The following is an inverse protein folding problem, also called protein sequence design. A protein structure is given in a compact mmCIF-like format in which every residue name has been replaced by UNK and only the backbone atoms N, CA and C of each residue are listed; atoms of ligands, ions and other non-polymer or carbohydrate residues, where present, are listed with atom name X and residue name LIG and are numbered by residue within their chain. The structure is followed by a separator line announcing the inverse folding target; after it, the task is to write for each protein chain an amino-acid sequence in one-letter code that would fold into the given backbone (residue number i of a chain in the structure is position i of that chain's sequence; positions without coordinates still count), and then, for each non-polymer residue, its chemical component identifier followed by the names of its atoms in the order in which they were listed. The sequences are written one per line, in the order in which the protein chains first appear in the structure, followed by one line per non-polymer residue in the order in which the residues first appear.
data_IF_103004393290
#
_entry.id   IF_103004393290
#
_cell.length_a   1.000
_cell.length_b   1.000
_cell.length_c   1.000
_cell.angle_alpha   90.00
_cell.angle_beta   90.00
_cell.angle_gamma   90.00
#
_symmetry.space_group_name_H-M   'P 1'
#
loop_
_entity.id
_entity.type
_entity.pdbx_description
1 polymer ?
#
# COMPACT_ATOMS: atom_id res chain seq x y z
N UNK A 1 17.02 0.50 9.27
CA UNK A 1 16.11 1.90 9.31
C UNK A 1 15.64 2.15 10.17
N UNK A 2 15.79 3.06 11.08
CA UNK A 2 15.63 3.39 12.19
C UNK A 2 13.66 3.19 12.06
N UNK A 3 13.19 2.55 13.09
CA UNK A 3 11.50 2.69 12.40
C UNK A 3 11.22 2.73 11.41
N UNK A 4 11.90 3.08 10.24
CA UNK A 4 11.28 3.10 8.91
C UNK A 4 10.89 2.09 8.25
N UNK A 5 11.39 1.15 8.09
CA UNK A 5 11.04 0.10 7.34
C UNK A 5 10.36 -1.38 8.30
N UNK A 6 9.66 -1.96 8.33
CA UNK A 6 8.95 -3.23 8.92
C UNK A 6 9.47 -4.59 8.18
N UNK A 7 10.46 -5.30 8.95
CA UNK A 7 11.34 -6.56 9.03
C UNK A 7 10.57 -7.59 8.12
N UNK A 8 9.70 -7.57 7.93
CA UNK A 8 8.60 -8.29 7.25
C UNK A 8 8.32 -7.98 5.71
N UNK A 9 8.22 -6.18 5.77
CA UNK A 9 7.32 -5.82 4.62
C UNK A 9 8.66 -6.59 3.49
N UNK A 10 8.32 -6.09 1.93
CA UNK A 10 8.68 -5.92 0.59
C UNK A 10 9.88 -5.18 0.42
N UNK A 11 10.93 -6.06 0.71
CA UNK A 11 12.04 -4.83 0.03
C UNK A 11 12.26 -4.47 -0.99
N UNK A 12 11.55 -5.29 -2.27
CA UNK A 12 11.15 -4.85 -3.44
C UNK A 12 10.42 -3.18 -3.47
N UNK A 13 9.70 -3.33 -2.72
CA UNK A 13 8.72 -1.90 -2.62
C UNK A 13 9.70 -0.74 -2.06
N UNK A 14 10.74 -0.88 -1.76
CA UNK A 14 11.65 -0.05 -1.26
C UNK A 14 11.95 1.22 -2.67
N UNK A 15 12.22 0.22 -3.22
CA UNK A 15 12.74 0.68 -4.99
C UNK A 15 11.85 0.68 -5.87
N UNK A 16 10.60 1.06 -5.88
CA UNK A 16 9.78 1.35 -6.38
C UNK A 16 9.37 2.94 -6.25
N UNK A 17 8.88 3.33 -7.12
CA UNK A 17 8.16 4.94 -7.07
C UNK A 17 7.00 5.16 -6.08
N UNK A 18 7.34 6.32 -5.17
CA UNK A 18 6.11 6.72 -4.50
C UNK A 18 4.68 6.79 -5.03
N UNK A 19 4.76 7.01 -6.07
CA UNK A 19 3.48 7.20 -7.28
C UNK A 19 2.81 6.20 -7.74
N UNK A 20 4.06 4.66 -7.03
CA UNK A 20 3.53 3.43 -7.74
C UNK A 20 3.20 2.74 -6.42
N UNK A 21 2.87 3.40 -5.17
CA UNK A 21 3.19 3.17 -3.76
C UNK A 21 4.41 2.39 -3.15
N UNK A 22 5.10 2.88 -3.81
CA UNK A 22 7.07 2.37 -3.24
C UNK A 22 7.13 3.37 -2.34
N UNK A 23 8.15 3.66 -1.68
CA UNK A 23 9.10 3.88 -0.81
C UNK A 23 9.68 4.95 -2.19
N UNK A 24 10.22 4.61 -2.81
CA UNK A 24 11.48 5.59 -4.26
C UNK A 24 12.73 5.94 -3.61
N UNK A 25 13.31 4.92 -2.80
CA UNK A 25 14.73 4.89 -2.72
C UNK A 25 15.30 4.21 -3.95
N UNK A 26 16.51 4.77 -3.97
CA UNK A 26 17.31 4.12 -4.97
C UNK A 26 18.28 2.84 -4.92
N UNK A 27 18.03 2.23 -5.61
CA UNK A 27 18.90 0.95 -5.59
C UNK A 27 19.89 0.89 -5.87
N UNK A 28 21.24 0.61 -5.07
CA UNK A 28 22.46 0.91 -5.37
C UNK A 28 23.09 -0.60 -6.76
N UNK A 29 22.27 -1.50 -6.59
CA UNK A 29 22.48 -2.22 -7.93
C UNK A 29 22.22 -1.73 -8.97
N UNK A 30 21.00 -1.56 -9.17
CA UNK A 30 19.84 -0.45 -10.31
C UNK A 30 20.94 1.11 -10.98
N UNK A 31 21.56 1.19 -9.87
CA UNK A 31 22.13 2.52 -10.51
C UNK A 31 23.97 1.80 -10.88
N UNK A 32 24.31 1.15 -10.65
CA UNK A 32 25.53 0.44 -10.56
C UNK A 32 25.39 0.20 -12.21
N UNK A 33 24.02 -0.94 -12.30
CA UNK A 33 23.83 -1.36 -13.80
C UNK A 33 23.67 -0.71 -14.58
N UNK A 34 22.31 0.91 -14.15
CA UNK A 34 22.59 1.84 -15.02
C UNK A 34 24.12 2.57 -15.64
N UNK A 35 24.91 2.96 -14.53
CA UNK A 35 25.94 3.84 -14.52
C UNK A 35 26.92 2.86 -15.80
N UNK A 36 26.75 1.67 -15.71
CA UNK A 36 27.33 0.61 -16.69
C UNK A 36 26.89 0.20 -17.91
N UNK A 37 25.56 0.50 -18.05
CA UNK A 37 25.10 0.70 -19.52
C UNK A 37 25.20 1.95 -20.19
N UNK A 38 25.71 3.02 -19.22
CA UNK A 38 25.97 4.42 -20.05
C UNK A 38 27.54 4.16 -20.24
N UNK A 39 28.20 3.98 -19.51
CA UNK A 39 29.62 4.08 -20.10
C UNK A 39 29.91 2.66 -21.32
N UNK A 40 29.04 2.11 -20.61
CA UNK A 40 29.00 1.29 -22.29
C UNK A 40 29.02 1.55 -23.02
N UNK A 41 27.74 2.26 -23.57
CA UNK A 41 26.77 2.85 -24.45
C UNK A 41 28.06 4.58 -25.02
N UNK A 42 28.77 4.63 -23.89
CA UNK A 42 29.66 5.93 -24.49
C UNK A 42 31.16 5.39 -24.98
N UNK A 43 31.38 4.50 -24.32
CA UNK A 43 32.80 3.54 -25.12
C UNK A 43 31.87 3.27 -26.23
N UNK A 44 31.20 2.35 -26.63
CA UNK A 44 30.71 1.88 -28.09
C UNK A 44 30.49 3.10 -28.87
N UNK A 45 30.38 4.37 -28.17
CA UNK A 45 30.10 5.82 -29.37
C UNK A 45 31.25 6.39 -29.64
N UNK A 46 32.12 6.29 -28.85
CA UNK A 46 33.80 6.63 -29.19
C UNK A 46 34.92 5.80 -29.59
N UNK A 47 34.39 4.26 -29.46
CA UNK A 47 35.42 3.50 -29.96
C UNK A 47 35.50 3.67 -31.33
N UNK A 48 34.17 4.13 -32.25
CA UNK A 48 34.57 4.73 -34.01
C UNK A 48 35.84 5.07 -34.19
N UNK A 49 36.57 6.30 -32.74
CA UNK A 49 36.85 7.32 -33.49
C UNK A 49 38.16 7.15 -32.48
N UNK A 50 38.32 6.05 -31.64
CA UNK A 50 39.50 6.13 -30.39
C UNK A 50 40.15 4.46 -30.18
N UNK A 51 40.87 4.61 -30.97
CA UNK A 51 41.91 3.10 -30.88
C UNK A 51 41.61 2.67 -29.29
N UNK A 52 42.06 3.04 -28.09
CA UNK A 52 41.96 2.73 -27.09
C UNK A 52 40.46 2.06 -26.03
N UNK A 53 39.93 2.83 -26.97
CA UNK A 53 38.19 2.59 -26.63
C UNK A 53 37.78 1.59 -27.28
N UNK A 54 38.47 1.01 -28.57
CA UNK A 54 38.08 0.21 -28.74
C UNK A 54 38.84 -0.94 -28.81
N UNK A 55 39.16 -1.41 -27.99
CA UNK A 55 40.62 -2.52 -27.31
C UNK A 55 39.85 -2.10 -25.90
N UNK A 56 39.45 -1.46 -25.45
CA UNK A 56 38.52 -1.92 -23.94
C UNK A 56 37.28 -2.27 -24.53
N UNK A 57 36.20 -1.75 -25.50
CA UNK A 57 35.27 -2.69 -26.00
C UNK A 57 35.37 -4.44 -26.24
N UNK A 58 36.64 -4.40 -26.67
CA UNK A 58 37.05 -5.88 -26.97
C UNK A 58 37.27 -6.90 -26.12
N UNK A 59 37.74 -6.19 -24.97
CA UNK A 59 37.99 -7.15 -23.73
C UNK A 59 36.27 -6.74 -22.77
N UNK A 60 35.37 -6.12 -23.00
CA UNK A 60 34.30 -5.63 -22.11
C UNK A 60 33.70 -7.34 -21.98
N UNK A 61 33.68 -7.69 -20.80
CA UNK A 61 32.84 -9.11 -20.35
C UNK A 61 31.47 -8.42 -20.27
N UNK A 62 30.56 -9.30 -21.52
CA UNK A 62 29.02 -8.54 -20.53
C UNK A 62 28.39 -9.06 -18.85
N UNK A 63 28.28 -8.41 -18.36
CA UNK A 63 28.13 -8.81 -17.22
C UNK A 63 26.42 -9.61 -17.58
N UNK A 64 26.58 -10.77 -16.64
CA UNK A 64 25.17 -11.52 -16.90
C UNK A 64 23.73 -10.60 -15.96
N UNK A 65 22.98 -10.80 -16.94
CA UNK A 65 21.63 -9.97 -17.30
C UNK A 65 21.27 -10.73 -16.01
N UNK A 66 20.91 -10.03 -14.73
CA UNK A 66 20.01 -10.41 -13.93
C UNK A 66 18.54 -10.97 -14.34
N UNK A 67 18.64 -11.80 -14.21
CA UNK A 67 16.90 -12.12 -13.85
C UNK A 67 15.89 -11.34 -13.49
N UNK A 68 14.74 -11.23 -13.76
CA UNK A 68 13.91 -9.95 -13.68
C UNK A 68 13.09 -10.69 -12.12
N UNK A 69 13.54 -9.96 -11.14
CA UNK A 69 12.94 -10.32 -9.85
C UNK A 69 11.44 -10.00 -10.06
N UNK A 70 11.07 -10.78 -9.18
CA UNK A 70 9.77 -11.23 -9.35
C UNK A 70 8.61 -10.02 -8.77
N UNK A 71 7.78 -9.59 -9.41
CA UNK A 71 7.76 -8.14 -8.64
C UNK A 71 6.62 -8.22 -7.67
N UNK A 72 6.55 -7.19 -6.92
CA UNK A 72 6.09 -7.66 -5.03
C UNK A 72 4.75 -7.52 -5.57
N UNK A 73 4.21 -6.92 -6.91
CA UNK A 73 2.48 -6.73 -6.94
C UNK A 73 2.46 -8.56 -6.82
N UNK A 74 2.90 -9.32 -7.85
CA UNK A 74 2.47 -10.52 -7.87
C UNK A 74 2.71 -11.34 -6.21
N UNK A 75 3.19 -10.96 -5.40
CA UNK A 75 3.33 -12.06 -3.76
C UNK A 75 2.44 -11.73 -3.51
N UNK A 76 1.78 -13.00 -2.77
CA UNK A 76 0.78 -13.26 -2.76
C UNK A 76 -0.62 -12.73 -1.71
N UNK A 77 0.90 -12.58 -0.22
CA UNK A 77 0.41 -11.40 0.90
C UNK A 77 0.85 -9.85 0.43
N UNK A 78 2.00 -9.51 -0.26
CA UNK A 78 2.45 -8.46 -0.42
C UNK A 78 1.44 -7.30 -1.19
N UNK A 79 1.33 -8.20 -2.13
CA UNK A 79 0.56 -7.56 -3.64
C UNK A 79 -1.25 -7.71 -3.11
N UNK A 80 -1.64 -8.06 -2.21
CA UNK A 80 -2.77 -8.34 -1.57
C UNK A 80 -3.70 -7.39 -1.56
N UNK A 81 -3.22 -5.82 -1.13
CA UNK A 81 -3.83 -4.84 -1.12
C UNK A 81 -3.60 -3.99 -2.47
N UNK A 82 -2.47 -4.03 -3.34
CA UNK A 82 -2.90 -3.68 -4.05
C UNK A 82 -3.56 -3.92 -5.38
N UNK A 83 -3.48 -5.44 -5.58
CA UNK A 83 -4.69 -5.77 -6.20
C UNK A 83 -6.00 -5.75 -6.42
N UNK A 84 -6.24 -5.50 -4.72
CA UNK A 84 -7.55 -4.99 -4.17
C UNK A 84 -8.19 -3.60 -4.85
N UNK A 85 -7.64 -3.05 -4.75
CA UNK A 85 -7.63 -1.77 -4.85
C UNK A 85 -7.79 -1.24 -6.36
N UNK A 86 -6.49 -2.13 -6.86
CA UNK A 86 -6.48 -1.90 -8.85
C UNK A 86 -7.95 -1.69 -9.63
N UNK A 87 -8.63 -2.56 -9.12
CA UNK A 87 -10.27 -2.68 -9.57
C UNK A 87 -11.32 -1.61 -9.02
N UNK A 88 -11.21 -0.98 -8.26
CA UNK A 88 -11.90 0.05 -7.26
C UNK A 88 -11.71 1.62 -7.48
N UNK A 89 -10.12 1.53 -7.66
CA UNK A 89 -9.87 2.67 -6.92
C UNK A 89 -8.72 3.44 -8.33
N UNK A 90 -8.39 4.46 -8.16
CA UNK A 90 -7.72 5.42 -8.61
C UNK A 90 -5.70 5.03 -8.33
N UNK A 91 -5.25 4.23 -8.64
CA UNK A 91 -4.06 4.07 -7.86
C UNK A 91 -2.99 5.27 -7.49
N UNK A 92 -2.98 6.37 -8.52
CA UNK A 92 -2.16 6.95 -8.51
C UNK A 92 -2.85 8.45 -7.30
N UNK A 93 -3.94 8.29 -7.32
CA UNK A 93 -4.87 9.47 -5.93
C UNK A 93 -4.69 8.77 -5.31
N UNK A 94 -4.33 6.89 -4.90
CA UNK A 94 -4.71 6.28 -3.93
C UNK A 94 -3.73 6.01 -2.98
N UNK A 95 -2.14 6.30 -3.90
CA UNK A 95 -0.75 6.70 -3.28
C UNK A 95 -0.53 7.77 -3.14
N UNK A 96 -1.23 9.22 -3.07
CA UNK A 96 -0.91 10.01 -2.86
C UNK A 96 -0.21 10.90 -1.58
N UNK A 97 -0.98 10.22 -0.56
CA UNK A 97 -0.64 10.07 0.81
C UNK A 97 0.83 10.28 1.00
N UNK A 98 1.52 9.01 0.43
CA UNK A 98 3.41 8.76 0.01
C UNK A 98 4.17 10.13 -0.34
N UNK A 99 3.31 11.22 -0.98
CA UNK A 99 3.83 12.57 -1.34
C UNK A 99 3.32 13.69 -0.71
N UNK A 100 2.34 13.46 -0.03
CA UNK A 100 1.78 14.53 0.21
C UNK A 100 1.08 14.93 1.95
N UNK A 101 1.17 13.70 2.54
CA UNK A 101 0.60 13.50 4.29
C UNK A 101 1.80 13.53 4.81
N UNK A 102 2.90 14.40 5.16
CA UNK A 102 4.21 14.44 5.88
C UNK A 102 3.81 13.52 7.21
N UNK A 103 4.05 12.23 7.02
CA UNK A 103 4.01 11.52 7.97
C UNK A 103 5.32 11.21 8.56
N UNK A 104 5.41 10.76 9.97
CA UNK A 104 6.67 10.30 10.18
C UNK A 104 7.03 8.65 9.91
N UNK A 105 7.96 8.64 9.18
CA UNK A 105 8.71 7.80 8.62
C UNK A 105 8.42 6.34 9.32
N UNK A 106 8.09 6.37 10.90
CA UNK A 106 7.73 5.36 11.68
C UNK A 106 6.02 4.90 11.23
N UNK A 107 5.40 5.91 11.06
CA UNK A 107 4.04 5.89 10.55
C UNK A 107 3.63 5.76 9.43
N UNK A 108 4.62 5.62 8.76
CA UNK A 108 4.60 5.31 7.18
C UNK A 108 4.78 3.92 6.73
N UNK A 109 5.70 3.29 7.37
CA UNK A 109 6.19 2.24 7.45
C UNK A 109 5.22 1.33 8.23
N UNK A 110 4.50 1.72 9.35
CA UNK A 110 3.34 0.85 9.78
C UNK A 110 2.03 0.78 9.19
N UNK A 111 1.85 1.83 8.50
CA UNK A 111 0.59 1.61 7.79
C UNK A 111 0.79 0.72 5.90
N UNK A 112 2.04 0.80 5.50
CA UNK A 112 2.78 -0.36 4.91
C UNK A 112 3.04 -1.57 5.16
N UNK A 113 3.44 -1.94 6.29
CA UNK A 113 3.43 -3.23 6.76
C UNK A 113 1.95 -3.70 7.37
N UNK A 114 0.80 -2.84 7.06
CA UNK A 114 -0.17 -3.37 7.54
C UNK A 114 -1.36 -3.66 5.94
N UNK A 115 -0.73 -2.64 5.39
CA UNK A 115 -1.41 -2.76 3.75
C UNK A 115 -0.66 -3.80 3.16
N UNK A 116 0.64 -4.26 3.70
CA UNK A 116 1.43 -5.73 3.03
C UNK A 116 1.07 -6.75 3.65
N UNK A 117 0.21 -6.94 4.61
CA UNK A 117 -0.26 -7.82 5.76
C UNK A 117 1.55 -8.10 6.38
N UNK A 118 2.02 -7.62 6.85
CA UNK A 118 3.54 -7.71 7.68
C UNK A 118 3.26 -7.70 8.62
N UNK A 119 2.35 -7.57 9.38
CA UNK A 119 2.31 -7.33 11.03
C UNK A 119 1.73 -8.92 11.45
N UNK A 120 2.36 -8.72 12.93
CA UNK A 120 1.86 -9.84 13.61
C UNK A 120 0.36 -10.16 13.88
N UNK A 121 -0.88 -10.54 13.20
CA UNK A 121 -2.13 -11.45 13.06
C UNK A 121 -2.08 -12.59 13.84
N UNK A 122 -2.97 -13.06 14.21
CA UNK A 122 -2.83 -14.70 14.45
C UNK A 122 -3.39 -15.68 13.36
N UNK A 123 -3.97 -14.92 11.85
CA UNK A 123 -4.06 -15.32 10.51
C UNK A 123 -2.78 -15.83 10.25
N UNK A 124 -1.99 -14.86 10.28
CA UNK A 124 -0.51 -15.00 10.07
C UNK A 124 0.51 -15.51 10.71
N UNK A 125 0.29 -15.79 12.32
CA UNK A 125 0.73 -16.55 13.10
C UNK A 125 0.73 -18.17 13.10
N UNK A 126 -0.70 -18.31 12.15
CA UNK A 126 -1.30 -19.71 12.24
C UNK A 126 -0.86 -19.83 10.64
N UNK A 127 -1.21 -19.49 9.80
CA UNK A 127 -1.02 -20.07 8.53
C UNK A 127 0.45 -19.84 8.07
N UNK A 128 1.25 -18.76 8.33
CA UNK A 128 2.50 -18.70 7.44
C UNK A 128 3.51 -18.61 8.46
N UNK A 129 3.92 -18.81 9.68
CA UNK A 129 4.75 -18.60 11.32
C UNK A 129 4.50 -20.17 11.50
N UNK A 130 3.06 -20.93 11.63
CA UNK A 130 2.71 -22.45 11.94
C UNK A 130 2.98 -22.22 13.91
N UNK A 131 3.19 -20.87 14.26
CA UNK A 131 3.68 -20.69 15.72
C UNK A 131 2.21 -20.74 16.20
N UNK A 132 1.37 -20.98 16.21
CA UNK A 132 -0.50 -20.79 16.41
C UNK A 132 -1.10 -21.79 15.86
N UNK A 133 -1.91 -22.28 16.23
CA UNK A 133 -3.12 -23.31 15.76
C UNK A 133 -4.24 -22.54 15.61
N UNK A 134 -4.53 -21.58 16.61
CA UNK A 134 -6.10 -21.01 16.40
C UNK A 134 -6.05 -19.28 15.60
N UNK A 135 -6.39 -19.73 14.19
CA UNK A 135 -6.02 -18.12 14.24
C UNK A 135 -7.29 -17.14 14.02
N UNK A 136 -8.22 -17.56 15.19
CA UNK A 136 -9.69 -16.48 15.45
C UNK A 136 -8.64 -15.46 15.88
N UNK A 137 -9.99 -14.14 15.59
CA UNK A 137 -9.44 -13.10 15.93
C UNK A 137 -9.51 -13.01 17.70
N UNK A 138 -8.69 -12.00 18.15
CA UNK A 138 -8.47 -11.65 19.97
C UNK A 138 -9.62 -11.12 19.99
N UNK A 139 -10.50 -10.37 19.98
CA UNK A 139 -11.54 -9.41 20.11
C UNK A 139 -12.87 -10.42 19.97
N UNK A 140 -13.15 -10.58 18.88
CA UNK A 140 -14.50 -11.30 18.22
C UNK A 140 -14.57 -12.58 18.66
N UNK A 141 -13.29 -13.55 18.45
CA UNK A 141 -12.81 -14.87 18.66
C UNK A 141 -14.31 -16.05 17.26
N UNK A 142 -14.59 -15.23 16.59
CA UNK A 142 -15.27 -15.71 15.07
C UNK A 142 -15.07 -16.19 14.03
N UNK A 143 -14.21 -15.21 13.11
CA UNK A 143 -13.05 -15.36 12.13
C UNK A 143 -11.36 -14.74 12.42
N UNK A 144 -11.20 -15.30 11.29
CA UNK A 144 -9.47 -15.26 10.99
C UNK A 144 -9.53 -13.78 11.56
N UNK A 145 -7.89 -13.92 12.42
CA UNK A 145 -7.59 -12.58 12.60
C UNK A 145 -6.42 -12.14 11.28
N UNK A 146 -7.20 -11.31 10.48
CA UNK A 146 -6.61 -10.13 9.47
C UNK A 146 -6.89 -8.66 9.46
N UNK A 147 -5.68 -8.31 8.55
CA UNK A 147 -5.90 -6.83 8.86
C UNK A 147 -6.95 -6.08 8.24
N UNK A 148 -7.41 -6.83 7.57
CA UNK A 148 -8.92 -6.51 6.58
C UNK A 148 -10.05 -6.75 8.07
N UNK A 149 -10.00 -7.76 8.72
CA UNK A 149 -11.23 -8.16 9.56
C UNK A 149 -10.53 -6.93 10.93
N UNK A 150 -9.58 -6.83 11.15
CA UNK A 150 -9.26 -5.83 11.71
C UNK A 150 -9.80 -4.34 11.86
N UNK A 151 -9.52 -3.75 10.77
CA UNK A 151 -9.76 -2.66 10.29
C UNK A 151 -11.47 -2.19 9.88
N UNK A 152 -12.04 -3.63 9.16
CA UNK A 152 -13.65 -3.53 8.74
C UNK A 152 -14.52 -4.75 9.00
N UNK A 153 -13.79 -5.94 9.31
CA UNK A 153 -14.63 -6.72 9.37
C UNK A 153 -15.15 -7.29 10.96
N UNK A 154 -14.55 -6.68 12.16
CA UNK A 154 -14.45 -7.30 13.20
C UNK A 154 -15.73 -6.28 13.68
N UNK A 155 -16.78 -7.50 14.62
CA UNK A 155 -18.08 -6.84 14.93
C UNK A 155 -18.36 -5.56 16.26
N UNK A 156 -16.46 -6.59 16.66
CA UNK A 156 -16.41 -5.44 17.89
C UNK A 156 -15.96 -4.00 17.72
N UNK A 157 -15.03 -3.88 16.33
CA UNK A 157 -14.69 -2.66 16.28
C UNK A 157 -15.38 -2.04 15.11
N UNK A 158 -16.63 -2.71 14.22
CA UNK A 158 -17.24 -2.54 13.25
C UNK A 158 -18.54 -1.11 13.83
N UNK A 159 -18.67 -1.06 14.63
CA UNK A 159 -19.83 -0.37 15.24
C UNK A 159 -19.51 0.73 15.83
N UNK A 160 -18.27 0.82 15.66
CA UNK A 160 -17.84 2.39 16.85
C UNK A 160 -16.21 2.82 15.78
N UNK A 161 -15.36 1.95 16.06
CA UNK A 161 -14.28 2.49 15.17
C UNK A 161 -14.19 2.73 13.83
N UNK A 162 -14.84 1.44 12.95
CA UNK A 162 -14.71 2.05 11.58
C UNK A 162 -15.90 2.84 11.27
N UNK A 163 -16.72 2.79 11.91
CA UNK A 163 -17.74 3.76 11.50
C UNK A 163 -17.57 5.39 12.11
N UNK A 164 -16.55 5.61 13.33
CA UNK A 164 -16.07 6.72 13.32
C UNK A 164 -14.74 7.40 12.03
N UNK A 165 -13.94 6.78 11.89
CA UNK A 165 -13.19 6.44 11.11
C UNK A 165 -13.94 7.13 9.14
N UNK A 166 -15.13 5.79 9.01
CA UNK A 166 -16.02 6.04 8.09
C UNK A 166 -16.58 7.86 7.97
N UNK A 167 -17.02 7.86 9.08
CA UNK A 167 -17.78 9.40 9.29
C UNK A 167 -16.94 10.46 9.08
N UNK A 168 -15.39 10.37 9.56
CA UNK A 168 -14.60 11.47 9.38
C UNK A 168 -14.11 11.88 7.53
N UNK A 169 -14.34 10.44 7.40
CA UNK A 169 -13.85 10.69 5.31
C UNK A 169 -15.03 11.20 4.57
N UNK A 170 -16.44 10.93 5.15
CA UNK A 170 -18.08 10.69 4.52
C UNK A 170 -18.07 12.53 4.58
N UNK A 171 -17.34 12.76 6.25
CA UNK A 171 -17.40 14.45 6.54
C UNK A 171 -17.03 15.07 5.42
N UNK A 172 -15.31 14.92 5.32
CA UNK A 172 -15.03 15.54 4.49
C UNK A 172 -15.64 16.05 2.97
N UNK A 173 -15.75 14.51 2.33
CA UNK A 173 -16.92 14.30 1.01
C UNK A 173 -17.86 15.05 1.32
N UNK A 174 -18.97 15.25 1.77
CA UNK A 174 -19.79 15.72 2.54
C UNK A 174 -19.76 17.71 2.10
N UNK A 175 -18.65 18.21 2.57
CA UNK A 175 -17.90 19.59 3.02
C UNK A 175 -17.48 20.01 1.53
N UNK A 176 -16.89 19.05 0.93
CA UNK A 176 -16.19 19.33 -0.58
C UNK A 176 -17.98 19.42 -1.72
N UNK A 177 -18.40 18.74 -1.82
CA UNK A 177 -19.86 18.61 -2.37
C UNK A 177 -20.80 19.93 -1.78
N UNK A 178 -20.66 20.06 -0.76
CA UNK A 178 -21.50 21.60 -0.49
C UNK A 178 -20.55 22.72 -1.18
N UNK A 179 -19.46 22.74 -0.66
CA UNK A 179 -18.30 23.72 -1.34
C UNK A 179 -18.62 23.94 -2.80
N UNK A 180 -18.54 23.05 -3.66
CA UNK A 180 -19.04 22.89 -5.18
C UNK A 180 -20.07 23.46 -5.60
N UNK A 181 -21.48 23.05 -4.77
CA UNK A 181 -22.53 23.83 -5.04
C UNK A 181 -23.28 24.87 -4.28
N UNK A 182 -22.44 25.67 -3.56
CA UNK A 182 -22.46 26.56 -2.93
C UNK A 182 -23.57 26.65 -1.79
N UNK A 183 -23.83 25.09 -1.21
CA UNK A 183 -24.56 25.03 0.17
C UNK A 183 -23.99 24.97 1.55
N UNK A 184 -24.68 25.55 2.57
CA UNK A 184 -24.36 26.10 3.88
C UNK A 184 -24.11 24.43 4.52
N UNK A 185 -22.60 24.66 4.80
CA UNK A 185 -22.46 23.61 5.46
C UNK A 185 -22.42 23.71 7.34
N UNK A 186 -23.80 22.62 8.13
CA UNK A 186 -23.35 22.88 9.53
C UNK A 186 -22.21 23.12 9.99
N UNK A 187 -21.95 24.05 11.02
CA UNK A 187 -20.47 24.77 11.72
C UNK A 187 -20.30 23.34 12.65
N UNK A 188 -20.95 22.70 12.81
CA UNK A 188 -20.98 21.81 14.58
C UNK A 188 -20.64 20.29 13.31
N UNK A 189 -19.50 19.36 13.87
CA UNK A 189 -19.24 18.25 13.85
C UNK A 189 -20.51 17.07 14.35
N UNK A 190 -21.34 17.64 15.11
CA UNK A 190 -22.13 16.70 15.74
C UNK A 190 -23.63 16.97 14.73
N UNK A 191 -23.97 17.67 14.20
CA UNK A 191 -24.90 18.22 13.15
C UNK A 191 -24.73 17.58 12.03
N UNK A 192 -23.07 17.75 11.58
CA UNK A 192 -22.54 16.32 10.06
C UNK A 192 -23.21 14.82 10.07
N UNK A 193 -22.72 14.44 11.50
CA UNK A 193 -22.99 12.88 11.87
C UNK A 193 -24.59 12.26 12.10
N UNK A 194 -25.46 13.70 12.69
CA UNK A 194 -26.76 13.08 12.59
C UNK A 194 -27.23 13.17 11.58
N UNK A 195 -26.86 14.33 10.62
CA UNK A 195 -27.85 14.21 9.32
C UNK A 195 -27.20 12.81 8.10
N UNK A 196 -26.22 12.42 8.96
CA UNK A 196 -25.65 11.17 7.49
C UNK A 196 -26.34 9.99 8.07
N UNK A 197 -26.63 10.16 9.72
CA UNK A 197 -27.24 9.01 10.48
C UNK A 197 -29.00 8.99 9.92
N UNK A 198 -29.47 9.88 9.74
CA UNK A 198 -30.85 9.95 9.56
C UNK A 198 -30.56 9.62 7.66
N UNK A 199 -30.07 10.25 7.32
CA UNK A 199 -29.62 9.48 5.42
C UNK A 199 -29.47 8.24 5.24
N UNK A 200 -28.71 7.38 5.60
CA UNK A 200 -28.19 6.18 5.39
C UNK A 200 -29.25 5.13 6.13
N UNK A 201 -30.23 5.51 7.09
CA UNK A 201 -31.25 5.13 7.78
C UNK A 201 -32.67 5.17 6.74
N UNK A 202 -32.60 5.86 5.62
CA UNK A 202 -33.61 6.22 4.81
C UNK A 202 -32.97 5.41 3.29
N UNK A 203 -32.05 4.83 3.38
CA UNK A 203 -31.32 4.26 1.97
C UNK A 203 -30.94 2.58 2.58
N UNK A 204 -30.74 2.18 3.86
CA UNK A 204 -30.50 1.15 4.06
C UNK A 204 -31.96 0.35 4.61
N UNK A 205 -32.78 0.02 3.33
CA UNK A 205 -33.94 -1.12 3.48
C UNK A 205 -33.14 -2.15 3.79
N UNK A 206 -33.67 -2.90 5.06
CA UNK A 206 -33.11 -4.10 5.55
C UNK A 206 -32.52 -5.13 4.11
N UNK A 207 -30.83 -4.84 4.30
CA UNK A 207 -29.84 -5.77 3.81
C UNK A 207 -29.37 -6.67 4.64
N UNK A 208 -29.88 -7.87 4.92
CA UNK A 208 -29.52 -9.06 5.22
C UNK A 208 -27.84 -9.45 4.48
N UNK A 209 -26.93 -8.63 5.22
CA UNK A 209 -25.44 -9.01 4.93
C UNK A 209 -25.27 -10.86 5.27
N UNK A 210 -25.40 -11.59 4.12
CA UNK A 210 -25.22 -13.01 4.06
C UNK A 210 -23.42 -12.92 3.89
N UNK A 211 -22.91 -13.31 5.02
CA UNK A 211 -21.56 -13.70 4.77
C UNK A 211 -21.70 -14.81 3.34
N UNK A 212 -21.06 -14.47 2.82
CA UNK A 212 -20.88 -15.46 1.38
C UNK A 212 -19.50 -16.74 2.03
N UNK A 213 -19.62 -17.60 2.05
CA UNK A 213 -18.88 -19.00 2.46
C UNK A 213 -17.81 -18.72 1.72
N UNK A 214 -16.39 -18.68 2.23
CA UNK A 214 -14.55 -18.53 1.84
C UNK A 214 -13.92 -19.73 2.65
#
# INVERSE_FOLDING_TARGET
MHGGFHPKSSTLRLYVSRKEGGRGLVSVRATVQDETSKLHNYIMEKAKTDDVLSECLRQWRDEEVLEESPSWENKPLHGMYHRSITEVADLKKSYQWLERAGLQDSTEALIMAAQEQALSTRAIEAQIYHTRQDPRCRLCKEAPETIQHITAGCKMLAGKAYMERHNQVAGIVYRNICAEYGLETPRSKKLLQRWWRMSVRRSCGTSRYRPTEW
#
